data_IF_643215156533
#
_entry.id   IF_643215156533
#
_cell.length_a   1.000
_cell.length_b   1.000
_cell.length_c   1.000
_cell.angle_alpha   90.00
_cell.angle_beta   90.00
_cell.angle_gamma   90.00
#
_symmetry.space_group_name_H-M   'P 1'
#
loop_
_entity.id
_entity.type
_entity.pdbx_description
1 polymer ?
#
# COMPACT_ATOMS: atom_id res chain seq x y z
N UNK A 1 -9.47 11.44 19.54
CA UNK A 1 -9.81 10.28 19.16
C UNK A 1 -9.14 9.77 17.83
N UNK A 2 -8.05 8.75 18.13
CA UNK A 2 -7.18 8.63 17.27
C UNK A 2 -7.38 8.22 16.19
N UNK A 3 -6.97 8.70 15.02
CA UNK A 3 -6.82 8.24 13.64
C UNK A 3 -5.79 7.67 13.45
N UNK A 4 -6.57 5.70 13.37
CA UNK A 4 -5.46 4.77 13.41
C UNK A 4 -4.32 5.68 12.39
N UNK A 5 -3.11 5.25 12.81
CA UNK A 5 -1.80 4.82 12.41
C UNK A 5 -1.39 3.81 11.13
N UNK A 6 -2.01 3.92 9.87
CA UNK A 6 -1.60 3.18 8.49
C UNK A 6 -2.89 2.94 7.35
N UNK A 7 -4.06 4.28 7.54
CA UNK A 7 -4.65 4.63 6.69
C UNK A 7 -3.55 5.51 5.41
N UNK A 8 -3.70 5.52 4.68
CA UNK A 8 -3.11 5.55 3.18
C UNK A 8 -4.98 5.48 2.93
N UNK A 9 -5.24 6.90 3.62
CA UNK A 9 -6.96 7.82 2.83
C UNK A 9 -6.67 7.74 1.23
N UNK A 10 -6.91 6.75 0.52
CA UNK A 10 -6.93 7.29 -0.61
C UNK A 10 -8.22 7.92 -0.84
N UNK A 11 -7.94 9.37 -1.35
CA UNK A 11 -9.32 9.79 -1.22
C UNK A 11 -10.06 9.85 -2.59
N UNK A 12 -11.46 10.05 -2.26
CA UNK A 12 -12.52 9.57 -3.64
C UNK A 12 -12.13 9.43 -4.94
N UNK A 13 -11.45 10.51 -5.53
CA UNK A 13 -11.22 10.54 -6.85
C UNK A 13 -10.10 9.16 -7.05
N UNK A 14 -8.60 9.40 -6.37
CA UNK A 14 -7.88 8.43 -6.04
C UNK A 14 -8.04 6.71 -6.09
N UNK A 15 -9.21 6.69 -5.79
CA UNK A 15 -9.49 5.18 -5.41
C UNK A 15 -10.39 4.79 -6.52
N UNK A 16 -10.60 5.08 -7.70
CA UNK A 16 -11.43 4.81 -9.24
C UNK A 16 -10.14 4.58 -9.87
N UNK A 17 -8.87 5.42 -10.05
CA UNK A 17 -7.08 5.16 -10.51
C UNK A 17 -6.84 4.23 -10.07
N UNK A 18 -7.01 3.93 -8.55
CA UNK A 18 -6.13 3.03 -7.99
C UNK A 18 -7.13 1.35 -8.28
N UNK A 19 -8.29 1.33 -8.39
CA UNK A 19 -9.31 -0.14 -9.00
C UNK A 19 -9.10 -0.17 -10.45
N UNK A 20 -8.73 0.94 -11.25
CA UNK A 20 -8.27 0.62 -12.00
C UNK A 20 -6.71 -0.63 -13.02
N UNK A 21 -5.75 0.16 -11.87
CA UNK A 21 -4.88 -0.35 -11.91
C UNK A 21 -4.28 -1.83 -11.41
N UNK A 22 -4.99 -2.12 -10.06
CA UNK A 22 -5.17 -3.25 -8.77
C UNK A 22 -6.32 -4.04 -9.54
N UNK A 23 -7.33 -3.73 -9.85
CA UNK A 23 -8.48 -4.39 -10.14
C UNK A 23 -9.34 -4.65 -9.14
N UNK A 24 -10.63 -4.99 -9.12
CA UNK A 24 -11.56 -5.02 -7.93
C UNK A 24 -11.64 -5.44 -7.11
N UNK A 25 -11.32 -5.03 -5.39
CA UNK A 25 -10.73 -6.37 -4.21
C UNK A 25 -11.48 -7.18 -4.11
N UNK A 26 -11.16 -8.56 -3.97
CA UNK A 26 -11.77 -9.97 -3.64
C UNK A 26 -12.33 -9.83 -2.36
N UNK A 27 -13.39 -11.10 -1.90
CA UNK A 27 -13.91 -10.51 -0.51
C UNK A 27 -12.81 -10.87 0.84
N UNK A 28 -11.76 -11.76 0.51
CA UNK A 28 -10.66 -12.12 1.32
C UNK A 28 -9.94 -10.63 1.31
N UNK A 29 -9.37 -10.11 0.78
CA UNK A 29 -8.41 -8.37 0.47
C UNK A 29 -9.27 -7.61 1.63
N UNK A 30 -11.16 -7.53 1.35
CA UNK A 30 -11.57 -6.34 2.34
C UNK A 30 -12.11 -6.83 3.61
N UNK A 31 -11.46 -8.47 3.69
CA UNK A 31 -12.16 -8.80 5.28
C UNK A 31 -11.71 -7.92 6.56
N UNK A 32 -10.50 -7.25 6.24
CA UNK A 32 -9.95 -6.13 7.37
C UNK A 32 -10.64 -5.08 7.21
N UNK A 33 -11.22 -4.32 6.18
CA UNK A 33 -11.12 -2.91 5.80
C UNK A 33 -12.84 -2.67 7.20
N UNK A 34 -13.12 -1.51 7.02
CA UNK A 34 -14.41 -0.99 7.75
C UNK A 34 -15.19 -1.13 6.66
N UNK A 35 -16.79 -1.37 7.36
CA UNK A 35 -17.66 -1.47 6.69
C UNK A 35 -18.17 -0.73 5.59
N UNK A 36 -17.83 0.78 5.95
CA UNK A 36 -17.62 1.72 5.11
C UNK A 36 -16.68 1.52 3.61
N UNK A 37 -16.14 1.32 3.70
CA UNK A 37 -14.80 1.11 3.14
C UNK A 37 -14.98 -0.05 2.43
N UNK A 38 -15.42 -1.33 2.68
CA UNK A 38 -16.28 -1.99 1.86
C UNK A 38 -17.58 -1.72 0.92
N UNK A 39 -18.34 -0.98 1.41
CA UNK A 39 -19.23 -0.33 0.53
C UNK A 39 -18.97 0.47 -0.82
N UNK A 40 -17.79 1.23 -0.05
CA UNK A 40 -17.35 2.43 -0.74
C UNK A 40 -16.75 1.72 -2.00
N UNK A 41 -15.62 0.39 -1.75
CA UNK A 41 -14.75 0.09 -3.47
C UNK A 41 -15.75 -0.90 -3.93
N UNK A 42 -17.21 -0.90 -3.14
CA UNK A 42 -18.24 -2.01 -4.15
C UNK A 42 -19.35 -1.34 -5.05
N UNK A 43 -19.04 0.20 -5.19
CA UNK A 43 -19.57 1.31 -5.91
C UNK A 43 -19.55 1.27 -7.32
N UNK A 44 -18.10 1.46 -7.82
CA UNK A 44 -17.46 1.09 -8.63
C UNK A 44 -18.15 -0.12 -9.97
N UNK A 45 -18.21 -0.02 -11.18
CA UNK A 45 -18.19 -1.07 -11.91
C UNK A 45 -16.55 -2.25 -11.51
N UNK A 46 -16.98 -3.23 -11.86
CA UNK A 46 -15.70 -4.29 -11.63
C UNK A 46 -15.10 -3.94 -12.47
N UNK A 47 -13.71 -4.17 -11.90
CA UNK A 47 -12.19 -3.82 -13.07
C UNK A 47 -11.42 -5.03 -12.63
N UNK A 48 -11.31 -5.57 -13.95
CA UNK A 48 -10.01 -7.05 -13.69
C UNK A 48 -9.10 -6.85 -13.58
N UNK A 49 -8.13 -6.91 -12.78
CA UNK A 49 -6.35 -7.15 -12.90
C UNK A 49 -5.35 -6.57 -13.71
N UNK A 50 -4.83 -5.85 -13.87
CA UNK A 50 -3.99 -5.40 -14.65
C UNK A 50 -2.80 -5.66 -14.43
N UNK A 51 -1.76 -6.37 -15.53
CA UNK A 51 -0.21 -6.87 -15.25
C UNK A 51 0.51 -5.13 -15.09
N UNK A 52 0.95 -5.28 -13.72
CA UNK A 52 1.73 -4.06 -13.61
C UNK A 52 2.95 -3.89 -15.11
N UNK A 53 3.31 -4.60 -15.31
CA UNK A 53 4.38 -5.04 -16.74
C UNK A 53 3.66 -4.35 -17.86
N UNK A 54 2.54 -4.40 -18.11
CA UNK A 54 1.87 -3.54 -19.48
C UNK A 54 1.81 -2.73 -18.71
N UNK A 55 1.37 -2.25 -17.77
CA UNK A 55 1.46 -0.75 -17.42
C UNK A 55 2.46 0.08 -17.32
N UNK A 56 3.95 -0.47 -17.06
CA UNK A 56 4.92 0.11 -16.73
C UNK A 56 5.70 -0.68 -17.48
N UNK A 57 5.57 -0.31 -18.89
CA UNK A 57 6.73 -1.77 -19.75
C UNK A 57 8.56 -1.18 -19.50
N UNK A 58 8.51 0.10 -18.90
CA UNK A 58 10.10 0.15 -18.91
C UNK A 58 10.59 0.31 -17.44
N UNK A 59 9.93 -0.62 -16.81
CA UNK A 59 10.25 -0.04 -14.93
C UNK A 59 11.21 -1.84 -14.86
N UNK A 60 12.14 -1.82 -13.97
CA UNK A 60 12.72 -3.02 -13.53
C UNK A 60 11.62 -3.73 -12.97
N UNK A 61 11.91 -5.30 -13.17
CA UNK A 61 11.32 -5.93 -12.51
C UNK A 61 11.09 -6.19 -11.14
N UNK A 62 12.45 -6.18 -10.62
CA UNK A 62 12.65 -5.64 -9.05
C UNK A 62 11.42 -4.44 -8.51
N UNK A 63 11.87 -3.38 -9.19
CA UNK A 63 10.80 -2.32 -8.85
C UNK A 63 9.23 -2.29 -8.75
N UNK A 64 9.15 -3.32 -9.74
CA UNK A 64 7.25 -3.99 -10.03
C UNK A 64 7.01 -4.83 -8.67
N UNK A 65 7.86 -5.47 -8.28
CA UNK A 65 7.80 -6.79 -7.61
C UNK A 65 7.75 -5.91 -6.18
N UNK A 66 8.89 -4.79 -5.88
CA UNK A 66 8.23 -3.90 -4.50
C UNK A 66 6.87 -3.25 -4.47
N UNK A 67 6.04 -2.76 -5.93
CA UNK A 67 5.59 -2.01 -5.68
C UNK A 67 3.87 -2.73 -5.44
N UNK A 68 4.17 -3.95 -6.12
CA UNK A 68 3.01 -5.06 -5.60
C UNK A 68 2.68 -5.04 -4.27
N UNK A 69 3.78 -5.70 -3.61
CA UNK A 69 3.97 -5.84 -2.48
C UNK A 69 3.48 -4.40 -1.61
N UNK A 70 3.66 -2.87 -1.59
CA UNK A 70 3.57 -2.08 -0.94
C UNK A 70 1.67 -1.72 -1.52
N UNK A 71 1.50 -2.01 -2.34
CA UNK A 71 -0.13 -1.94 -2.77
C UNK A 71 -0.84 -3.00 -2.40
N UNK A 72 -1.21 -3.16 -1.13
CA UNK A 72 -2.43 -4.09 -1.04
C UNK A 72 -3.55 -3.30 -0.36
N UNK A 73 -4.90 -4.19 -0.45
CA UNK A 73 -6.29 -3.09 0.13
C UNK A 73 -6.05 -3.56 1.54
N UNK A 74 -5.95 -5.06 1.76
CA UNK A 74 -5.49 -5.02 3.52
C UNK A 74 -3.98 -4.64 3.25
N UNK A 75 -4.67 -3.88 4.88
CA UNK A 75 -3.19 -2.84 5.28
C UNK A 75 -1.97 -4.13 6.02
N UNK A 76 -2.51 -4.79 6.43
CA UNK A 76 -1.93 -5.91 7.04
C UNK A 76 -0.60 -7.03 6.22
N UNK A 77 -1.27 -7.10 4.78
CA UNK A 77 -0.66 -7.84 3.63
C UNK A 77 0.16 -6.95 3.39
N UNK A 78 0.54 -5.61 3.43
CA UNK A 78 1.40 -4.66 2.96
C UNK A 78 2.64 -5.23 3.23
N UNK A 79 3.66 -5.36 2.51
CA UNK A 79 5.39 -5.65 2.92
C UNK A 79 5.83 -4.10 4.39
N UNK A 80 6.32 -4.84 5.43
CA UNK A 80 7.01 -3.80 6.52
C UNK A 80 8.25 -3.09 6.01
N UNK A 81 8.52 -1.79 6.49
CA UNK A 81 9.43 -0.94 6.32
C UNK A 81 10.73 -1.66 6.31
N UNK A 82 11.02 -2.44 6.95
CA UNK A 82 12.19 -3.54 7.21
C UNK A 82 11.92 -4.48 6.47
N UNK A 83 11.28 -5.01 5.84
CA UNK A 83 11.41 -5.93 4.24
C UNK A 83 11.43 -5.12 3.41
N UNK A 84 10.75 -3.58 3.08
CA UNK A 84 11.56 -3.13 1.78
C UNK A 84 12.48 -2.53 2.06
N UNK A 85 13.39 -2.09 2.91
CA UNK A 85 14.99 -1.98 2.90
C UNK A 85 15.95 -3.71 2.46
N UNK A 86 15.54 -4.47 2.63
CA UNK A 86 15.92 -5.77 2.28
C UNK A 86 15.68 -6.16 0.96
N UNK A 87 14.93 -5.14 0.48
CA UNK A 87 13.76 -5.70 -1.28
C UNK A 87 15.65 -5.27 -2.01
N UNK A 88 15.36 -6.41 -2.98
CA UNK A 88 16.56 -6.49 -3.79
C UNK A 88 16.65 -5.00 -4.86
N UNK A 89 15.55 -4.37 -4.93
CA UNK A 89 15.24 -3.13 -5.61
C UNK A 89 16.28 -2.02 -4.66
N UNK A 90 15.77 -2.01 -3.34
CA UNK A 90 16.72 -1.15 -2.48
C UNK A 90 18.10 -1.26 -2.19
N UNK A 91 18.31 -2.59 -1.95
CA UNK A 91 19.62 -3.06 -1.81
C UNK A 91 20.68 -2.02 -1.75
N UNK A 92 21.21 -1.68 -2.81
CA UNK A 92 21.97 -0.72 -3.04
C UNK A 92 22.08 1.02 -2.32
N UNK A 93 21.24 1.31 -1.59
CA UNK A 93 20.76 2.37 -1.57
C UNK A 93 21.09 2.35 0.05
N UNK A 94 20.74 1.22 0.15
CA UNK A 94 20.62 0.70 2.19
C UNK A 94 21.53 1.16 2.76
N UNK A 95 22.21 2.13 3.90
CA UNK A 95 21.94 2.27 4.67
C UNK A 95 21.96 2.65 6.07
N UNK A 96 22.35 1.50 6.75
CA UNK A 96 21.85 2.08 7.99
C UNK A 96 22.14 2.99 8.86
N UNK A 97 23.18 3.19 9.03
CA UNK A 97 23.98 4.43 9.14
C UNK A 97 23.49 5.76 9.07
N UNK A 98 22.49 5.77 8.23
CA UNK A 98 21.62 7.40 7.46
C UNK A 98 19.91 7.08 7.56
N UNK A 99 19.69 5.21 8.54
CA UNK A 99 18.33 4.93 8.70
C UNK A 99 18.39 4.82 9.91
N UNK A 100 18.25 5.94 10.78
CA UNK A 100 17.90 5.59 12.44
C UNK A 100 16.66 5.27 12.92
N UNK A 101 16.39 4.47 13.72
CA UNK A 101 15.19 4.36 14.70
C UNK A 101 15.07 5.16 15.41
N UNK A 102 13.83 5.77 15.52
CA UNK A 102 12.80 6.57 16.45
C UNK A 102 12.78 5.64 17.85
N UNK A 103 13.98 6.30 18.76
CA UNK A 103 14.13 5.58 19.90
C UNK A 103 12.86 6.05 21.10
N UNK A 104 11.97 6.93 20.70
CA UNK A 104 11.38 7.53 21.60
C UNK A 104 9.64 7.80 20.59
N UNK A 105 8.73 7.39 21.19
CA UNK A 105 7.52 7.65 20.91
C UNK A 105 7.36 8.97 20.83
N UNK A 106 6.25 9.50 19.51
CA UNK A 106 5.76 10.52 19.48
C UNK A 106 4.67 10.86 20.85
N UNK A 107 4.41 11.62 21.38
CA UNK A 107 3.45 11.89 22.43
C UNK A 107 1.61 12.85 21.34
N UNK A 108 0.72 12.00 21.41
CA UNK A 108 -0.49 12.62 20.65
C UNK A 108 -0.88 13.33 22.02
N UNK A 109 -0.61 13.29 22.93
CA UNK A 109 -1.42 13.97 24.26
C UNK A 109 -1.93 15.46 23.82
N UNK A 110 -0.90 16.21 23.36
CA UNK A 110 -0.67 17.24 23.08
C UNK A 110 -1.70 18.09 21.86
N UNK A 111 -2.41 17.30 20.73
CA UNK A 111 -3.99 17.21 20.11
C UNK A 111 -5.62 17.71 20.60
#
# INVERSE_FOLDING_TARGET
>A
MAVPHNEVVLVVDGCYDFLKLLGSPSEKELGSLSEKAKLYLKQPPYHGPQSFFVVFPNVPYSAIELIKKMLMFDPRQRISVEDVFDHQYLREMHDITDEPVCLSLFNFDLE
#
